data_IF_695168898190
#
_entry.id   IF_695168898190
#
_cell.length_a   1.000
_cell.length_b   1.000
_cell.length_c   1.000
_cell.angle_alpha   90.00
_cell.angle_beta   90.00
_cell.angle_gamma   90.00
#
_symmetry.space_group_name_H-M   'P 1'
#
loop_
_entity.id
_entity.type
_entity.pdbx_description
1 polymer ?
#
# COMPACT_ATOMS: atom_id res chain seq x y z
N UNK A 1 0.96 17.94 -4.56
CA UNK A 1 2.00 17.05 -3.34
C UNK A 1 2.03 15.76 -3.94
N UNK A 2 3.15 15.05 -4.34
CA UNK A 2 3.22 13.30 -4.32
C UNK A 2 4.17 13.57 -2.87
N UNK A 3 3.86 12.62 -1.85
CA UNK A 3 4.69 12.64 -0.91
C UNK A 3 6.28 12.16 -1.42
N UNK A 4 7.14 12.48 -1.02
CA UNK A 4 8.54 12.24 -1.09
C UNK A 4 8.42 10.80 -0.60
N UNK A 5 9.02 10.46 -1.80
CA UNK A 5 9.69 8.87 -2.03
C UNK A 5 10.32 8.07 -0.82
N UNK A 6 10.94 9.21 -0.29
CA UNK A 6 12.01 9.18 1.09
C UNK A 6 11.58 9.04 2.50
N UNK A 7 10.16 8.77 2.68
CA UNK A 7 9.81 8.49 4.07
C UNK A 7 10.44 7.52 4.48
N UNK A 8 11.31 7.39 5.62
CA UNK A 8 11.93 6.11 5.99
C UNK A 8 10.84 5.72 7.06
N UNK A 9 9.71 4.71 6.01
CA UNK A 9 8.66 4.35 7.23
C UNK A 9 9.02 2.48 7.49
N UNK A 10 9.48 2.26 8.64
CA UNK A 10 9.74 1.45 8.70
C UNK A 10 8.64 0.50 8.68
N UNK A 11 8.37 -0.76 7.47
CA UNK A 11 7.34 -1.66 7.42
C UNK A 11 7.69 -2.76 8.52
N UNK A 12 6.61 -2.81 9.32
CA UNK A 12 6.86 -3.56 10.18
C UNK A 12 6.53 -5.49 9.02
N UNK A 13 7.24 -5.77 9.20
CA UNK A 13 6.83 -7.94 8.75
C UNK A 13 5.58 -8.22 9.13
N UNK A 14 4.86 -8.09 10.01
CA UNK A 14 3.70 -8.57 10.73
C UNK A 14 2.28 -7.75 9.61
N UNK A 15 2.79 -6.57 8.87
CA UNK A 15 1.85 -6.01 8.60
C UNK A 15 1.64 -6.84 6.91
N UNK A 16 2.52 -7.46 6.52
CA UNK A 16 2.89 -8.00 4.93
C UNK A 16 2.02 -9.61 5.15
N UNK A 17 0.94 -9.97 5.66
CA UNK A 17 0.28 -10.60 5.96
C UNK A 17 -0.28 -11.31 4.20
N UNK A 18 -0.45 -12.49 4.21
CA UNK A 18 -0.63 -13.65 2.62
C UNK A 18 -1.91 -12.84 2.22
N UNK A 19 -3.25 -12.00 2.99
CA UNK A 19 -3.62 -10.98 2.23
C UNK A 19 -3.68 -9.67 1.50
N UNK A 20 -2.75 -9.11 2.72
CA UNK A 20 -2.06 -7.78 2.28
C UNK A 20 -1.03 -7.94 1.17
N UNK A 21 -0.15 -8.78 0.60
CA UNK A 21 0.21 -9.29 -0.10
C UNK A 21 -0.24 -9.43 -1.79
N UNK A 22 -1.63 -10.39 -1.30
CA UNK A 22 -2.37 -10.88 -2.46
C UNK A 22 -3.01 -9.76 -3.15
N UNK A 23 -3.83 -8.66 -2.10
CA UNK A 23 -4.33 -7.64 -2.90
C UNK A 23 -3.08 -7.10 -3.31
N UNK A 24 -1.80 -6.64 -3.19
CA UNK A 24 -0.86 -5.75 -3.76
C UNK A 24 -0.63 -6.09 -5.02
N UNK A 25 -0.51 -7.63 -5.02
CA UNK A 25 0.31 -8.56 -6.28
C UNK A 25 -1.26 -8.21 -7.44
N UNK A 26 -2.64 -8.48 -7.02
CA UNK A 26 -3.70 -8.41 -8.00
C UNK A 26 -3.49 -6.83 -8.39
N UNK A 27 -3.80 -5.86 -7.45
CA UNK A 27 -3.76 -4.49 -7.96
C UNK A 27 -2.04 -3.71 -8.61
N UNK A 28 -1.20 -4.98 -8.84
CA UNK A 28 -0.27 -4.47 -9.45
C UNK A 28 -0.13 -5.16 -11.26
N UNK A 29 -0.52 -6.49 -11.48
CA UNK A 29 -0.79 -6.89 -11.95
C UNK A 29 -2.06 -6.98 -12.76
N UNK A 30 -3.11 -6.65 -12.51
CA UNK A 30 -4.36 -6.11 -13.06
C UNK A 30 -4.63 -4.41 -13.29
N UNK A 31 -3.54 -3.42 -12.43
CA UNK A 31 -3.83 -2.12 -12.60
C UNK A 31 -5.00 -1.61 -11.96
N UNK A 32 -5.74 -2.72 -11.00
CA UNK A 32 -6.96 -2.61 -10.54
C UNK A 32 -6.41 -1.75 -9.14
N UNK A 33 -6.64 -0.01 -9.30
CA UNK A 33 -6.02 0.62 -8.22
C UNK A 33 -7.29 1.16 -7.51
N UNK A 34 -8.75 0.70 -7.56
CA UNK A 34 -9.74 0.73 -7.10
C UNK A 34 -10.10 -0.02 -5.94
N UNK A 35 -9.00 -0.94 -5.91
CA UNK A 35 -8.86 -1.76 -5.01
C UNK A 35 -7.80 -1.18 -3.69
N UNK A 36 -7.47 -0.33 -4.09
CA UNK A 36 -6.45 0.56 -2.68
C UNK A 36 -7.17 0.62 -1.55
N UNK A 37 -8.32 1.12 -1.11
CA UNK A 37 -8.80 1.20 -0.13
C UNK A 37 -8.94 -0.01 0.71
N UNK A 38 -8.98 -0.92 -0.20
CA UNK A 38 -9.53 -2.61 0.55
C UNK A 38 -7.90 -3.19 0.57
N UNK A 39 -6.96 -2.65 0.00
CA UNK A 39 -5.64 -3.01 0.38
C UNK A 39 -5.07 -2.15 2.08
N UNK A 40 -5.42 -0.94 1.99
CA UNK A 40 -5.44 -0.30 3.38
C UNK A 40 -6.22 -0.67 4.61
N UNK A 41 -7.77 -0.86 4.27
CA UNK A 41 -8.09 -1.31 5.51
C UNK A 41 -7.18 -3.10 5.84
N UNK A 42 -7.08 -3.98 4.98
CA UNK A 42 -5.78 -5.08 5.65
C UNK A 42 -4.88 -4.91 6.01
N UNK A 43 -4.29 -3.36 5.44
CA UNK A 43 -2.94 -2.70 6.31
C UNK A 43 -3.13 -2.68 8.05
N UNK A 44 -4.55 -2.05 8.22
CA UNK A 44 -4.96 -1.79 9.27
C UNK A 44 -5.98 -3.37 10.41
N UNK A 45 -5.96 -3.83 10.06
CA UNK A 45 -6.26 -5.22 10.31
C UNK A 45 -5.33 -6.23 10.55
N UNK A 46 -4.10 -5.80 10.00
CA UNK A 46 -2.62 -6.15 10.16
C UNK A 46 -1.70 -5.47 11.40
N UNK A 47 -2.42 -4.31 11.97
CA UNK A 47 -2.08 -4.00 13.15
C UNK A 47 -1.05 -2.09 12.29
N UNK A 48 -1.30 -2.26 11.07
CA UNK A 48 -0.58 -0.72 10.71
C UNK A 48 -1.57 -0.12 11.15
N UNK A 49 -1.07 0.80 11.77
CA UNK A 49 -2.06 2.75 12.87
C UNK A 49 -1.07 4.03 11.52
N UNK A 50 -0.38 3.52 10.70
CA UNK A 50 0.47 4.46 9.76
C UNK A 50 -0.42 5.48 9.38
N UNK A 51 -0.88 6.81 9.66
CA UNK A 51 -2.14 7.91 9.01
C UNK A 51 -1.44 7.46 7.60
N UNK A 52 0.33 8.43 7.39
CA UNK A 52 0.52 8.14 5.93
C UNK A 52 0.06 7.27 5.09
N UNK A 53 -0.48 6.06 5.36
CA UNK A 53 -0.90 4.87 4.56
C UNK A 53 -1.66 4.76 4.32
N UNK A 54 -2.64 4.86 5.61
CA UNK A 54 -4.05 4.82 5.34
C UNK A 54 -4.25 6.41 4.65
N UNK A 55 -4.21 7.11 5.16
CA UNK A 55 -4.30 8.69 3.64
C UNK A 55 -4.03 8.59 2.57
N UNK A 56 -2.86 7.37 2.32
CA UNK A 56 -2.51 7.28 0.58
C UNK A 56 -3.22 6.29 -0.29
N UNK A 57 -3.99 5.40 0.88
CA UNK A 57 -4.58 4.02 0.33
C UNK A 57 -5.91 4.56 -0.31
N UNK A 58 -6.84 5.81 1.06
CA UNK A 58 -7.69 6.08 0.60
C UNK A 58 -7.81 7.79 -0.18
N UNK A 59 -6.48 7.89 -0.67
CA UNK A 59 -6.61 9.17 -1.47
C UNK A 59 -7.41 8.80 -2.78
N UNK A 60 -8.36 10.11 -3.29
CA UNK A 60 -8.94 10.08 -4.46
C UNK A 60 -7.51 10.66 -5.91
N UNK A 61 -6.45 10.57 -5.25
CA UNK A 61 -5.37 10.93 -6.32
C UNK A 61 -5.06 9.28 -7.17
N UNK A 62 -4.64 9.89 -8.55
CA UNK A 62 -4.68 8.22 -9.67
C UNK A 62 -3.39 7.62 -8.80
N UNK A 63 -3.48 6.75 -8.23
CA UNK A 63 -2.79 5.31 -8.67
C UNK A 63 -2.12 4.64 -9.89
N UNK A 64 -0.91 4.30 -9.82
CA UNK A 64 -0.52 3.88 -10.96
C UNK A 64 0.89 2.91 -10.54
N UNK A 65 1.15 2.29 -11.86
CA UNK A 65 2.63 1.43 -11.07
C UNK A 65 3.88 2.61 -10.67
N UNK A 66 4.73 2.03 -9.55
CA UNK A 66 5.21 3.38 -9.11
C UNK A 66 4.38 3.37 -7.75
N UNK A 67 3.55 3.11 -7.18
CA UNK A 67 2.38 3.41 -6.15
C UNK A 67 3.59 2.97 -5.32
N UNK A 68 4.02 3.44 -4.12
CA UNK A 68 5.04 3.18 -3.11
C UNK A 68 4.49 2.46 -1.86
N UNK A 69 3.30 2.36 -1.54
CA UNK A 69 3.01 1.68 -0.36
C UNK A 69 3.15 -0.27 -1.32
N UNK A 70 2.45 -0.32 -2.73
CA UNK A 70 2.22 -1.48 -3.48
C UNK A 70 4.00 -1.90 -3.62
N UNK A 71 4.45 -1.00 -4.09
CA UNK A 71 6.12 -1.30 -4.17
C UNK A 71 6.68 -1.96 -3.09
N UNK A 72 6.40 -1.34 -2.05
CA UNK A 72 6.97 -1.87 -0.83
C UNK A 72 6.94 -3.10 -0.02
N UNK A 73 5.29 -3.26 -0.26
CA UNK A 73 4.71 -4.43 0.30
C UNK A 73 4.92 -5.29 -0.71
N UNK A 74 5.32 -5.43 -2.32
CA UNK A 74 5.81 -6.41 -3.08
C UNK A 74 7.21 -6.40 -3.67
N UNK A 75 7.88 -5.59 -1.90
CA UNK A 75 9.48 -5.90 -2.50
C UNK A 75 10.45 -5.01 -3.43
N UNK A 76 9.51 -3.98 -4.63
CA UNK A 76 10.10 -3.61 -5.77
C UNK A 76 10.92 -2.25 -5.77
N UNK A 77 11.21 -2.20 -4.69
CA UNK A 77 11.95 -0.74 -4.49
C UNK A 77 13.81 -0.70 -3.93
#
# INVERSE_FOLDING_TARGET
MFPNPFVPLEWNPEWLTSTVRDLAAHIYAERDFATMPILGDGLMDAGCDHQLIQDHCRSTKPHARGCWVVDAILGKT
#
